data_IF_588383037401
#
_entry.id   IF_588383037401
#
_cell.length_a   1.000
_cell.length_b   1.000
_cell.length_c   1.000
_cell.angle_alpha   90.00
_cell.angle_beta   90.00
_cell.angle_gamma   90.00
#
_symmetry.space_group_name_H-M   'P 1'
#
loop_
_entity.id
_entity.type
_entity.pdbx_description
1 polymer ?
#
# COMPACT_ATOMS: atom_id res chain seq x y z
N UNK A 1 21.85 28.89 1.83
CA UNK A 1 22.11 28.52 0.57
C UNK A 1 21.19 26.76 0.43
N UNK A 2 20.16 27.24 -0.75
CA UNK A 2 19.49 25.88 -0.44
C UNK A 2 19.61 24.67 -1.66
N UNK A 3 19.87 23.69 -0.94
CA UNK A 3 20.21 22.24 -1.72
C UNK A 3 18.31 22.25 -2.55
N UNK A 4 18.97 22.70 -3.85
CA UNK A 4 18.49 22.46 -4.92
C UNK A 4 18.55 20.97 -5.50
N UNK A 5 17.22 20.20 -4.89
CA UNK A 5 16.92 18.80 -5.13
C UNK A 5 16.91 18.71 -6.58
N UNK A 6 17.34 17.59 -7.18
CA UNK A 6 17.81 18.29 -8.81
C UNK A 6 15.96 17.22 -9.24
N UNK A 7 15.34 17.89 -9.80
CA UNK A 7 14.32 17.70 -10.58
C UNK A 7 14.16 16.11 -11.57
N UNK A 8 14.82 15.23 -11.40
CA UNK A 8 14.61 14.01 -11.94
C UNK A 8 13.53 13.43 -11.68
N UNK A 9 12.21 13.60 -11.21
CA UNK A 9 11.18 12.83 -11.87
C UNK A 9 11.14 12.54 -13.42
N UNK A 10 12.32 11.83 -13.95
CA UNK A 10 11.91 10.58 -15.16
C UNK A 10 10.39 9.53 -14.81
N UNK A 11 9.76 10.52 -15.64
CA UNK A 11 8.31 9.82 -15.49
C UNK A 11 8.54 8.36 -16.32
N UNK A 12 8.78 7.07 -15.84
CA UNK A 12 8.96 5.99 -16.00
C UNK A 12 7.52 6.12 -17.05
N UNK A 13 7.87 5.28 -18.42
CA UNK A 13 6.60 5.10 -18.92
C UNK A 13 5.04 4.27 -18.37
N UNK A 14 4.24 4.34 -18.49
CA UNK A 14 3.27 3.57 -17.80
C UNK A 14 3.76 2.31 -19.30
N UNK A 15 3.65 1.08 -18.64
CA UNK A 15 3.76 -0.07 -19.65
C UNK A 15 2.94 -1.29 -18.69
N UNK A 16 2.42 -2.33 -20.00
CA UNK A 16 1.90 -3.17 -19.47
C UNK A 16 2.52 -4.33 -19.53
N UNK A 17 2.15 -5.87 -18.87
CA UNK A 17 2.85 -7.41 -18.96
C UNK A 17 4.51 -6.90 -18.84
N UNK A 18 4.88 -6.10 -17.90
CA UNK A 18 6.01 -6.48 -17.43
C UNK A 18 6.25 -7.42 -16.34
N UNK A 19 6.95 -8.51 -16.30
CA UNK A 19 7.54 -9.25 -15.46
C UNK A 19 7.19 -8.88 -13.98
N UNK A 20 6.71 -9.92 -13.46
CA UNK A 20 6.36 -9.79 -11.95
C UNK A 20 7.55 -10.26 -10.93
N UNK A 21 8.11 -8.81 -10.64
CA UNK A 21 9.38 -9.57 -9.55
C UNK A 21 9.67 -9.10 -7.83
N UNK A 22 9.24 -9.73 -6.94
CA UNK A 22 9.37 -9.53 -6.03
C UNK A 22 8.75 -10.75 -4.95
N UNK A 23 8.28 -10.41 -3.85
CA UNK A 23 7.18 -10.76 -2.92
C UNK A 23 5.57 -10.87 -2.94
N UNK A 24 4.77 -12.01 -3.75
CA UNK A 24 3.36 -11.24 -3.70
C UNK A 24 2.64 -10.90 -2.65
N UNK A 25 3.24 -11.66 -1.25
CA UNK A 25 2.32 -10.96 -0.50
C UNK A 25 2.60 -9.54 -0.03
N UNK A 26 3.30 -8.54 -0.83
CA UNK A 26 3.55 -7.27 -0.31
C UNK A 26 3.50 -6.36 -1.57
N UNK A 27 3.32 -6.95 -2.50
CA UNK A 27 3.31 -6.51 -3.42
C UNK A 27 2.19 -5.61 -3.83
N UNK A 28 1.70 -4.56 -4.82
CA UNK A 28 0.51 -3.90 -5.26
C UNK A 28 -0.10 -5.00 -6.12
N UNK A 29 -1.68 -4.81 -5.85
CA UNK A 29 -2.27 -5.33 -7.12
C UNK A 29 -2.19 -5.43 -8.58
N UNK A 30 -1.55 -4.07 -8.83
CA UNK A 30 -1.05 -3.38 -10.02
C UNK A 30 0.18 -4.13 -10.44
N UNK A 31 0.97 -4.49 -9.63
CA UNK A 31 2.21 -5.12 -10.31
C UNK A 31 2.18 -6.74 -10.03
N UNK A 32 1.03 -7.68 -9.34
CA UNK A 32 0.36 -8.55 -9.51
C UNK A 32 -0.36 -8.50 -10.93
N UNK A 33 -0.74 -8.00 -11.68
CA UNK A 33 -1.51 -7.70 -12.72
C UNK A 33 -0.03 -7.47 -13.77
N UNK A 34 0.77 -7.12 -13.79
CA UNK A 34 1.74 -7.05 -14.64
C UNK A 34 1.80 -5.86 -15.25
N UNK A 35 1.43 -4.89 -14.46
CA UNK A 35 1.35 -3.15 -14.54
C UNK A 35 2.54 -2.83 -14.08
N UNK A 36 3.15 -2.28 -14.87
CA UNK A 36 4.53 -0.64 -14.21
C UNK A 36 4.25 -0.39 -13.12
N UNK A 37 4.97 -0.51 -12.18
CA UNK A 37 4.75 -0.06 -10.97
C UNK A 37 5.36 1.58 -11.13
N UNK A 38 4.99 2.44 -9.84
CA UNK A 38 4.27 3.75 -9.48
C UNK A 38 4.80 4.26 -8.48
N UNK A 39 4.90 5.16 -7.86
CA UNK A 39 4.65 5.38 -6.32
C UNK A 39 3.33 5.44 -5.69
N UNK A 40 2.17 4.99 -6.23
CA UNK A 40 1.11 4.34 -5.62
C UNK A 40 1.77 2.91 -5.16
N UNK A 41 2.41 2.08 -5.87
CA UNK A 41 2.43 0.52 -5.15
C UNK A 41 3.41 0.86 -3.80
N UNK A 42 4.65 1.90 -4.04
CA UNK A 42 5.15 1.96 -2.75
C UNK A 42 4.87 1.97 -1.42
N UNK A 43 3.31 3.43 -1.68
CA UNK A 43 2.42 3.31 -0.25
C UNK A 43 1.72 2.14 -0.20
N UNK A 44 0.96 1.19 -1.33
CA UNK A 44 0.23 -0.22 -0.73
C UNK A 44 1.21 -1.35 -0.46
N UNK A 45 2.23 -1.14 -0.75
CA UNK A 45 3.20 -1.94 -0.04
C UNK A 45 3.88 -1.26 1.27
N UNK A 46 3.90 -0.13 1.68
CA UNK A 46 4.22 0.27 2.95
C UNK A 46 3.47 -0.25 4.07
N UNK A 47 2.02 0.25 3.07
CA UNK A 47 0.61 0.05 4.40
C UNK A 47 0.54 -1.61 4.53
N UNK A 48 0.71 -2.02 3.81
CA UNK A 48 0.53 -3.68 4.03
C UNK A 48 1.94 -4.45 5.02
N UNK A 49 3.03 -3.86 4.92
CA UNK A 49 4.01 -3.53 5.49
C UNK A 49 3.50 -3.27 7.42
N UNK A 50 2.85 -2.22 7.14
CA UNK A 50 2.87 -1.80 8.66
C UNK A 50 1.73 -2.60 9.32
N UNK A 51 1.01 -2.98 8.49
CA UNK A 51 -0.62 -3.61 8.63
C UNK A 51 0.38 -5.04 9.35
N UNK A 52 1.03 -6.08 8.47
CA UNK A 52 1.62 -7.34 8.96
C UNK A 52 2.72 -7.01 10.20
N UNK A 53 3.51 -5.78 10.37
CA UNK A 53 3.92 -5.62 11.83
C UNK A 53 3.37 -5.60 12.22
N UNK A 54 2.01 -4.89 12.50
CA UNK A 54 1.40 -5.09 13.73
C UNK A 54 0.69 -6.04 13.96
N UNK A 55 -0.41 -6.60 13.05
CA UNK A 55 -1.26 -8.17 13.46
C UNK A 55 0.03 -9.22 13.26
N UNK A 56 1.00 -9.22 12.90
CA UNK A 56 2.02 -10.89 12.68
C UNK A 56 1.66 -11.15 11.52
N UNK A 57 0.50 -11.27 10.86
CA UNK A 57 -0.26 -11.89 9.90
C UNK A 57 -0.49 -11.20 8.65
N UNK A 58 -0.97 -12.06 7.59
CA UNK A 58 -1.84 -10.99 6.61
C UNK A 58 -2.66 -12.36 6.00
N UNK A 59 -3.96 -12.13 5.59
CA UNK A 59 -5.24 -13.04 5.55
C UNK A 59 -4.61 -14.02 4.45
N UNK A 60 -3.77 -13.14 2.74
CA UNK A 60 -3.24 -13.90 2.19
C UNK A 60 -1.83 -14.84 2.17
N UNK A 61 -1.19 -14.52 3.14
CA UNK A 61 -0.02 -15.30 3.56
C UNK A 61 0.14 -16.80 2.67
N UNK A 62 -0.68 -17.60 2.86
CA UNK A 62 -0.69 -18.80 2.70
C UNK A 62 -1.03 -19.16 1.38
N UNK A 63 -1.36 -18.54 0.44
CA UNK A 63 -1.91 -18.20 -0.88
C UNK A 63 -1.09 -18.72 -1.96
N UNK A 64 -0.89 -19.42 -2.75
CA UNK A 64 0.13 -19.28 -3.30
C UNK A 64 -0.66 -19.10 -5.28
N UNK A 65 -2.03 -19.04 -4.97
CA UNK A 65 -2.63 -18.02 -6.46
C UNK A 65 -2.48 -16.43 -6.23
N UNK A 66 -1.95 -16.33 -7.55
CA UNK A 66 -2.02 -14.89 -7.83
C UNK A 66 -3.60 -14.01 -7.58
N UNK A 67 -4.12 -14.72 -8.51
CA UNK A 67 -5.87 -14.50 -8.22
C UNK A 67 -6.55 -14.12 -6.76
N UNK A 68 -6.16 -15.00 -6.36
CA UNK A 68 -7.04 -15.30 -4.97
C UNK A 68 -5.90 -14.12 -3.80
N UNK A 69 -4.64 -14.07 -4.13
CA UNK A 69 -4.23 -12.99 -3.25
C UNK A 69 -4.94 -11.49 -3.78
N UNK A 70 -5.28 -11.13 -4.73
CA UNK A 70 -5.58 -9.74 -5.58
C UNK A 70 -7.12 -9.76 -5.00
N UNK A 71 -7.76 -11.01 -5.28
CA UNK A 71 -9.43 -10.98 -4.23
C UNK A 71 -9.07 -10.81 -3.04
N UNK A 72 -8.09 -11.23 -2.29
CA UNK A 72 -8.12 -10.90 -0.47
C UNK A 72 -7.67 -9.87 -0.33
N UNK A 73 -7.08 -8.85 -1.48
CA UNK A 73 -6.19 -7.35 -1.33
C UNK A 73 -7.64 -6.60 -1.30
N UNK A 74 -8.23 -6.63 -2.12
CA UNK A 74 -9.62 -5.99 -2.73
C UNK A 74 -10.28 -5.95 -1.78
N UNK A 75 -10.55 -7.04 -0.79
CA UNK A 75 -11.57 -7.35 0.06
C UNK A 75 -10.99 -6.97 1.53
N UNK A 76 -10.17 -6.28 1.38
CA UNK A 76 -9.34 -5.56 3.09
C UNK A 76 -9.62 -4.35 2.48
N UNK A 77 -9.20 -3.48 0.97
CA UNK A 77 -10.01 -2.58 0.92
C UNK A 77 -11.10 -1.86 1.41
N UNK A 78 -12.10 -3.34 0.81
CA UNK A 78 -13.43 -2.88 1.69
C UNK A 78 -13.70 -2.95 3.40
N UNK A 79 -12.70 -3.02 3.92
CA UNK A 79 -12.62 -3.54 5.12
C UNK A 79 -13.49 -4.79 6.07
N UNK A 80 -13.41 -5.59 4.77
CA UNK A 80 -14.13 -6.74 5.21
C UNK A 80 -13.37 -7.91 5.99
N UNK A 81 -11.84 -8.06 5.74
CA UNK A 81 -11.27 -9.12 6.21
C UNK A 81 -10.14 -8.88 7.42
N UNK A 82 -9.86 -7.51 7.92
CA UNK A 82 -9.20 -6.81 8.99
C UNK A 82 -10.06 -6.51 10.39
N UNK A 83 -10.43 -7.37 11.05
CA UNK A 83 -11.04 -6.74 12.06
C UNK A 83 -10.08 -6.41 13.14
N UNK A 84 -10.28 -4.64 13.62
CA UNK A 84 -9.62 -4.29 14.89
C UNK A 84 -8.29 -3.04 14.15
N UNK A 85 -8.30 -3.08 13.11
CA UNK A 85 -7.46 -1.94 12.27
C UNK A 85 -8.07 -0.64 12.15
N UNK A 86 -7.08 0.27 12.88
CA UNK A 86 -7.33 1.67 12.64
C UNK A 86 -7.48 1.78 11.44
N UNK A 87 -9.26 2.84 11.10
CA UNK A 87 -9.52 3.17 9.73
C UNK A 87 -8.55 4.15 8.76
N UNK A 88 -8.05 4.83 9.59
CA UNK A 88 -6.30 5.81 8.91
C UNK A 88 -5.57 4.90 7.80
N UNK A 89 -5.85 3.08 8.39
CA UNK A 89 -4.62 2.75 7.48
C UNK A 89 -5.54 2.26 5.80
N UNK A 90 -6.74 2.08 6.59
CA UNK A 90 -8.03 2.04 5.32
C UNK A 90 -8.16 3.42 4.16
N UNK A 91 -7.76 4.62 4.58
CA UNK A 91 -7.75 5.88 4.43
C UNK A 91 -6.58 6.16 3.39
N UNK A 92 -5.11 5.55 3.90
CA UNK A 92 -3.69 5.17 3.61
C UNK A 92 -4.50 4.74 2.42
N UNK A 93 -4.89 3.11 1.97
CA UNK A 93 -4.74 2.63 1.23
C UNK A 93 -5.43 3.23 -0.08
N UNK A 94 -7.06 3.91 0.47
CA UNK A 94 -7.79 4.97 -0.71
C UNK A 94 -7.10 5.56 -1.11
N UNK A 95 -6.51 6.38 -0.61
CA UNK A 95 -5.33 7.39 -1.09
C UNK A 95 -4.66 6.80 -2.21
N UNK A 96 -4.01 5.42 -1.52
CA UNK A 96 -2.80 5.41 -2.57
C UNK A 96 -3.24 5.13 -4.03
N UNK A 97 -4.69 4.04 -4.06
CA UNK A 97 -5.51 3.75 -5.06
C UNK A 97 -5.76 5.17 -6.43
N UNK A 98 -6.03 6.42 -5.48
CA UNK A 98 -6.43 7.08 -6.35
C UNK A 98 -5.69 8.00 -6.85
N UNK A 99 -4.22 7.53 -6.74
CA UNK A 99 -3.38 8.51 -7.12
C UNK A 99 -3.39 7.84 -8.70
N UNK A 100 -3.09 8.97 -9.25
CA UNK A 100 -2.48 8.39 -11.27
C UNK A 100 -1.31 7.62 -11.07
N UNK A 101 -0.69 7.51 -11.94
CA UNK A 101 0.23 6.51 -11.90
C UNK A 101 1.88 7.42 -12.43
N UNK A 102 1.71 8.99 -12.78
CA UNK A 102 2.90 9.86 -12.57
C UNK A 102 2.37 10.64 -11.28
N UNK A 103 1.65 10.26 -10.07
CA UNK A 103 1.02 11.80 -9.47
C UNK A 103 1.81 11.18 -8.40
N UNK A 104 2.43 12.57 -7.72
CA UNK A 104 2.96 12.68 -6.22
C UNK A 104 2.17 12.43 -4.91
N UNK A 105 2.06 11.14 -4.40
CA UNK A 105 1.36 11.48 -3.26
C UNK A 105 1.42 12.69 -2.11
N UNK A 106 0.49 13.02 -1.66
CA UNK A 106 0.63 13.92 -0.39
C UNK A 106 1.03 13.27 0.77
N UNK A 107 1.89 13.38 0.80
CA UNK A 107 3.11 13.22 2.35
C UNK A 107 2.77 14.08 3.61
N UNK A 108 2.24 14.96 3.21
CA UNK A 108 1.67 15.92 4.44
C UNK A 108 0.08 15.14 5.18
N UNK A 109 -0.55 15.14 4.42
CA UNK A 109 -1.72 14.47 4.21
C UNK A 109 -1.13 12.83 5.33
N UNK A 110 -0.71 12.06 4.09
CA UNK A 110 -0.21 10.63 5.14
C UNK A 110 0.43 11.21 6.41
N UNK A 111 1.26 12.07 6.55
CA UNK A 111 1.50 12.28 7.99
C UNK A 111 0.98 12.53 8.72
N UNK A 112 -0.26 13.55 8.49
CA UNK A 112 -1.44 13.98 9.19
C UNK A 112 -2.76 12.69 10.00
N UNK A 113 -2.36 11.45 8.92
CA UNK A 113 -2.81 10.03 9.12
C UNK A 113 -2.21 9.75 10.13
N UNK A 114 -0.86 9.35 10.47
CA UNK A 114 -0.02 8.50 11.34
C UNK A 114 -0.08 9.61 12.44
N UNK A 115 -0.04 10.60 12.33
CA UNK A 115 0.48 11.25 13.81
C UNK A 115 -1.45 10.81 14.44
N UNK A 116 -2.31 11.00 13.75
CA UNK A 116 -3.64 10.68 14.22
C UNK A 116 -3.77 9.27 15.22
N UNK A 117 -2.72 8.23 14.20
CA UNK A 117 -2.76 6.74 14.83
C UNK A 117 -1.95 6.61 16.19
N UNK A 118 -0.75 7.57 16.21
CA UNK A 118 -0.06 7.62 17.64
C UNK A 118 -0.95 7.91 18.70
N UNK A 119 -1.57 9.27 18.78
CA UNK A 119 -3.05 9.79 19.78
C UNK A 119 -3.40 8.50 20.05
N UNK A 120 -4.31 7.63 19.34
CA UNK A 120 -5.39 6.63 19.58
C UNK A 120 -4.46 5.86 20.61
N UNK A 121 -3.41 5.41 20.92
CA UNK A 121 -3.19 4.50 22.09
C UNK A 121 -3.36 3.35 21.31
N UNK A 122 -3.50 2.95 20.26
CA UNK A 122 -3.78 2.00 19.98
C UNK A 122 -3.40 0.55 19.92
N UNK A 123 -3.99 -0.33 20.96
CA UNK A 123 -3.91 -1.83 21.43
C UNK A 123 -4.22 -2.46 20.21
N UNK A 124 -3.34 -3.18 19.49
CA UNK A 124 -3.57 -3.70 18.20
C UNK A 124 -3.89 -5.37 18.56
N UNK A 125 -4.94 -5.81 18.89
CA UNK A 125 -5.96 -7.05 19.33
C UNK A 125 -5.96 -7.53 18.02
N UNK A 126 -4.89 -8.21 17.20
CA UNK A 126 -5.27 -8.95 15.96
C UNK A 126 -4.71 -10.64 16.28
N UNK A 127 -5.83 -10.90 17.15
CA UNK A 127 -5.85 -12.14 17.58
C UNK A 127 -7.22 -13.13 16.91
#
# INVERSE_FOLDING_TARGET
MGILRPSNTVSQPFKEQVPFIGTPCFASICTLLSIQQSCQDDLELLTYMVIYLVCGSLPWQETTSISQIIDLKVCIGHSLLIRDIPPEFLTVLEHAWSLAFDECPDYAYLHGLFEKLKVNNVEFNCV
#
